data_IF_109584165021
#
_entry.id   IF_109584165021
#
_cell.length_a   1.000
_cell.length_b   1.000
_cell.length_c   1.000
_cell.angle_alpha   90.00
_cell.angle_beta   90.00
_cell.angle_gamma   90.00
#
_symmetry.space_group_name_H-M   'P 1'
#
loop_
_entity.id
_entity.type
_entity.pdbx_description
1 polymer ?
#
# COMPACT_ATOMS: atom_id res chain seq x y z
N UNK A 1 22.21 -45.52 10.30
CA UNK A 1 22.66 -44.14 9.39
C UNK A 1 23.14 -44.74 8.11
N UNK A 2 22.40 -44.91 6.78
CA UNK A 2 22.87 -45.28 5.66
C UNK A 2 23.85 -43.84 5.56
N UNK A 3 25.28 -44.32 5.42
CA UNK A 3 26.27 -43.21 4.99
C UNK A 3 26.30 -42.77 3.44
N UNK A 4 25.93 -43.51 2.71
CA UNK A 4 26.26 -43.14 1.30
C UNK A 4 24.79 -43.04 0.53
N UNK A 5 23.54 -42.94 1.14
CA UNK A 5 22.26 -42.92 0.16
C UNK A 5 22.36 -41.03 0.46
N UNK A 6 21.92 -41.02 -0.45
CA UNK A 6 21.24 -39.28 -0.68
C UNK A 6 19.92 -39.28 -0.41
N UNK A 7 19.31 -38.82 0.70
CA UNK A 7 18.15 -38.62 1.28
C UNK A 7 17.41 -37.90 0.91
N UNK A 8 15.99 -38.20 0.46
CA UNK A 8 15.17 -36.76 0.28
C UNK A 8 14.47 -35.95 0.64
N UNK A 9 13.91 -34.78 0.53
CA UNK A 9 13.23 -34.25 1.19
C UNK A 9 11.46 -35.02 1.68
N UNK A 10 11.11 -35.17 2.69
CA UNK A 10 9.74 -35.35 2.93
C UNK A 10 8.73 -34.86 1.95
N UNK A 11 8.78 -33.59 2.24
CA UNK A 11 8.04 -32.74 0.77
C UNK A 11 7.74 -33.28 -0.68
N UNK A 12 9.16 -33.75 -1.18
CA UNK A 12 9.25 -34.03 -2.32
C UNK A 12 8.73 -35.56 -2.51
N UNK A 13 9.38 -35.80 -1.62
CA UNK A 13 8.68 -37.55 -2.22
C UNK A 13 6.95 -37.40 -1.67
N UNK A 14 6.80 -36.78 -0.91
CA UNK A 14 4.70 -36.70 -0.62
C UNK A 14 4.64 -36.31 -1.91
N UNK A 15 4.64 -35.26 -2.61
CA UNK A 15 4.52 -34.09 -3.92
C UNK A 15 4.67 -34.43 -4.84
N UNK A 16 5.89 -34.86 -4.73
CA UNK A 16 6.59 -35.20 -6.59
C UNK A 16 6.58 -36.84 -6.93
N UNK A 17 6.96 -37.41 -5.92
CA UNK A 17 7.45 -38.62 -6.72
C UNK A 17 6.08 -39.60 -6.68
N UNK A 18 5.91 -39.95 -7.86
CA UNK A 18 5.21 -41.43 -8.83
C UNK A 18 6.00 -42.69 -8.15
N UNK A 19 5.10 -43.88 -8.49
CA UNK A 19 5.92 -44.90 -8.62
C UNK A 19 6.66 -45.31 -9.04
N UNK A 20 7.45 -44.58 -9.96
CA UNK A 20 8.67 -44.75 -11.24
C UNK A 20 9.47 -44.12 -10.08
N UNK A 21 9.78 -43.06 -9.39
CA UNK A 21 10.26 -42.65 -8.79
C UNK A 21 10.85 -42.87 -7.25
N UNK A 22 10.04 -44.36 -6.44
CA UNK A 22 10.08 -44.84 -5.61
C UNK A 22 11.19 -46.53 -6.09
N UNK A 23 10.80 -47.00 -7.47
CA UNK A 23 11.33 -47.83 -7.50
C UNK A 23 12.93 -47.67 -8.05
N UNK A 24 12.93 -46.50 -8.87
CA UNK A 24 14.34 -45.82 -9.50
C UNK A 24 15.61 -45.57 -8.09
N UNK A 25 14.51 -45.02 -6.72
CA UNK A 25 15.27 -44.51 -5.77
C UNK A 25 15.72 -46.21 -5.02
N UNK A 26 14.96 -47.11 -4.96
CA UNK A 26 15.30 -48.55 -4.22
C UNK A 26 16.30 -48.70 -5.29
N UNK A 27 15.96 -48.88 -6.60
CA UNK A 27 17.44 -49.82 -7.54
C UNK A 27 18.91 -48.89 -7.03
N UNK A 28 18.89 -47.55 -7.19
CA UNK A 28 20.11 -47.02 -7.16
C UNK A 28 20.39 -46.93 -5.96
N UNK A 29 19.52 -47.59 -4.53
CA UNK A 29 20.36 -47.71 -3.52
C UNK A 29 20.43 -49.28 -3.00
N UNK A 30 19.96 -49.99 -3.59
CA UNK A 30 20.19 -51.64 -3.35
C UNK A 30 21.09 -52.21 -2.72
N UNK A 31 21.93 -52.10 -3.26
CA UNK A 31 23.30 -52.12 -2.69
C UNK A 31 23.64 -52.42 -1.16
N UNK A 32 23.62 -50.49 -0.73
CA UNK A 32 23.46 -50.42 0.30
C UNK A 32 22.12 -50.52 1.16
N UNK A 33 20.91 -50.85 0.65
CA UNK A 33 19.97 -51.15 1.65
C UNK A 33 19.80 -53.03 1.83
N UNK A 34 20.71 -53.72 0.99
CA UNK A 34 20.88 -54.80 1.30
C UNK A 34 19.81 -55.28 0.08
N UNK A 35 19.14 -55.12 -0.29
CA UNK A 35 17.86 -55.40 -1.79
C UNK A 35 18.38 -56.79 -2.47
N UNK A 36 17.21 -57.15 -3.11
CA UNK A 36 17.44 -57.50 -4.35
C UNK A 36 16.21 -57.50 -5.27
N UNK A 37 16.34 -58.07 -6.58
CA UNK A 37 15.26 -57.45 -7.86
C UNK A 37 13.93 -57.97 -7.15
N UNK A 38 13.77 -59.23 -6.21
CA UNK A 38 12.64 -59.65 -5.88
C UNK A 38 12.01 -58.86 -4.96
N UNK A 39 12.43 -58.02 -4.00
CA UNK A 39 12.19 -57.09 -2.99
C UNK A 39 11.46 -56.04 -4.02
N UNK A 40 12.37 -55.41 -4.61
CA UNK A 40 12.06 -54.43 -5.42
C UNK A 40 10.54 -54.57 -6.17
N UNK A 41 10.80 -55.49 -6.87
CA UNK A 41 9.86 -55.80 -8.01
C UNK A 41 8.23 -55.98 -6.71
N UNK A 42 9.06 -56.67 -5.97
CA UNK A 42 7.49 -56.52 -4.73
C UNK A 42 7.02 -55.13 -4.37
N UNK A 43 7.74 -54.34 -4.05
CA UNK A 43 7.07 -53.09 -3.64
C UNK A 43 6.18 -52.35 -4.80
N UNK A 44 6.93 -52.58 -6.52
CA UNK A 44 6.40 -52.18 -7.56
C UNK A 44 4.97 -53.03 -8.25
N UNK A 45 4.11 -53.89 -7.49
CA UNK A 45 3.41 -54.51 -7.60
C UNK A 45 2.24 -54.34 -6.73
N UNK A 46 2.69 -53.15 -5.64
CA UNK A 46 2.01 -52.84 -5.02
C UNK A 46 1.77 -51.72 -5.33
N UNK A 47 2.29 -51.10 -6.30
CA UNK A 47 1.48 -49.50 -6.66
C UNK A 47 1.90 -48.31 -5.79
N UNK A 48 2.33 -48.49 -4.82
CA UNK A 48 3.16 -47.82 -3.61
C UNK A 48 3.16 -46.22 -4.51
N UNK A 49 2.13 -44.97 -3.81
CA UNK A 49 2.87 -43.61 -4.22
C UNK A 49 3.76 -43.38 -3.40
N UNK A 50 4.34 -41.80 -3.26
CA UNK A 50 5.42 -40.88 -2.33
C UNK A 50 4.77 -40.83 -1.21
N UNK A 51 3.36 -40.64 -1.16
CA UNK A 51 2.50 -40.36 0.26
C UNK A 51 2.40 -41.66 0.91
N UNK A 52 2.17 -42.94 0.29
CA UNK A 52 1.52 -44.09 0.89
C UNK A 52 3.24 -44.61 1.33
N UNK A 53 4.55 -44.91 0.41
CA UNK A 53 5.50 -44.80 1.01
C UNK A 53 5.98 -44.15 1.98
N UNK A 54 6.27 -42.93 2.06
CA UNK A 54 6.97 -42.08 3.98
C UNK A 54 5.07 -43.26 4.88
N UNK A 55 4.01 -43.59 4.48
CA UNK A 55 3.27 -44.42 5.50
C UNK A 55 3.72 -46.03 5.57
N UNK A 56 4.73 -46.62 4.92
CA UNK A 56 5.08 -47.63 5.19
C UNK A 56 5.80 -47.74 6.22
N UNK A 57 5.29 -49.18 7.26
CA UNK A 57 6.00 -49.78 7.99
C UNK A 57 5.59 -51.29 7.95
N UNK A 58 6.65 -51.69 9.17
CA UNK A 58 7.58 -53.23 8.88
C UNK A 58 6.29 -54.60 8.70
N UNK A 59 5.31 -54.04 9.26
CA UNK A 59 3.74 -55.34 9.29
C UNK A 59 3.04 -54.94 8.01
N UNK A 60 3.22 -53.79 7.15
CA UNK A 60 2.65 -53.43 5.69
C UNK A 60 3.68 -53.98 4.56
N UNK A 61 5.06 -53.59 4.98
CA UNK A 61 5.89 -54.57 4.03
C UNK A 61 5.68 -55.88 3.97
N UNK A 62 5.65 -56.53 5.41
CA UNK A 62 5.93 -58.13 5.69
C UNK A 62 4.05 -58.17 5.12
N UNK A 63 3.13 -57.80 4.91
CA UNK A 63 1.80 -57.82 4.15
C UNK A 63 2.03 -58.06 2.86
N UNK A 64 3.42 -57.37 2.59
CA UNK A 64 3.00 -57.20 1.04
C UNK A 64 3.62 -58.19 0.16
N UNK A 65 4.84 -59.13 1.18
CA UNK A 65 5.48 -60.18 0.76
C UNK A 65 6.95 -59.79 1.01
N UNK A 66 7.53 -59.33 1.56
CA UNK A 66 8.50 -58.65 1.80
C UNK A 66 8.99 -59.74 2.99
N UNK A 67 10.41 -60.44 3.32
CA UNK A 67 10.66 -60.93 4.29
C UNK A 67 11.14 -59.90 4.86
N UNK A 68 11.45 -60.31 6.61
CA UNK A 68 11.43 -59.37 7.79
C UNK A 68 12.70 -58.33 7.81
N UNK A 69 14.06 -58.94 7.07
CA UNK A 69 15.28 -58.21 7.30
C UNK A 69 15.15 -56.55 5.50
N UNK A 70 14.92 -57.05 4.67
CA UNK A 70 14.28 -55.95 3.28
C UNK A 70 13.14 -54.90 4.58
N UNK A 71 11.98 -55.44 5.17
CA UNK A 71 10.80 -54.69 5.65
C UNK A 71 11.58 -53.72 6.78
N UNK A 72 12.60 -54.45 7.52
CA UNK A 72 13.26 -53.25 8.49
C UNK A 72 14.52 -52.41 8.25
N UNK A 73 14.75 -52.70 6.33
CA UNK A 73 15.74 -51.47 6.26
C UNK A 73 14.79 -50.75 5.32
N UNK A 74 14.20 -50.83 4.63
CA UNK A 74 12.89 -49.72 4.31
C UNK A 74 12.32 -49.47 5.00
N UNK A 75 12.23 -49.78 6.27
CA UNK A 75 11.24 -48.92 7.40
C UNK A 75 12.12 -47.88 7.92
N UNK A 76 13.65 -48.39 8.46
CA UNK A 76 14.58 -47.57 8.59
C UNK A 76 14.75 -46.70 7.90
N UNK A 77 15.30 -46.65 6.65
CA UNK A 77 15.31 -45.67 5.53
C UNK A 77 14.09 -44.49 6.28
N UNK A 78 13.04 -44.82 5.46
CA UNK A 78 11.67 -43.62 6.09
C UNK A 78 11.71 -43.09 7.15
N UNK A 79 12.21 -43.75 8.16
CA UNK A 79 12.49 -43.07 9.61
C UNK A 79 13.81 -42.30 9.00
N UNK A 80 14.72 -42.42 8.50
CA UNK A 80 16.12 -41.66 8.45
C UNK A 80 15.54 -40.63 7.52
N UNK A 81 14.49 -40.41 6.52
CA UNK A 81 13.85 -39.53 5.80
C UNK A 81 13.33 -38.51 5.92
N UNK A 82 12.25 -39.21 7.29
CA UNK A 82 12.16 -38.20 7.93
C UNK A 82 12.51 -37.33 8.93
N UNK A 83 13.45 -37.91 9.79
CA UNK A 83 14.23 -37.17 10.78
C UNK A 83 15.58 -36.07 9.85
N UNK A 84 15.81 -36.24 8.85
CA UNK A 84 16.55 -35.61 7.94
C UNK A 84 15.45 -34.37 8.10
N UNK A 85 14.15 -34.03 7.63
CA UNK A 85 13.18 -33.05 7.99
C UNK A 85 13.38 -32.13 9.28
N UNK A 86 14.02 -32.98 10.33
CA UNK A 86 14.65 -32.26 11.39
C UNK A 86 15.70 -31.10 11.70
N UNK A 87 16.30 -31.98 10.87
CA UNK A 87 17.92 -31.22 10.84
C UNK A 87 17.93 -29.83 10.46
N UNK A 88 18.58 -29.06 10.93
CA UNK A 88 18.38 -27.55 10.08
C UNK A 88 19.35 -27.33 9.20
N UNK A 89 18.78 -26.75 7.62
CA UNK A 89 19.22 -26.22 6.74
C UNK A 89 20.13 -25.09 6.55
N UNK A 90 20.96 -24.77 6.36
CA UNK A 90 21.35 -23.52 5.81
C UNK A 90 21.40 -23.27 4.50
N UNK A 91 21.02 -21.98 4.51
CA UNK A 91 21.12 -21.62 2.76
C UNK A 91 21.80 -20.06 3.13
N UNK A 92 22.75 -20.19 2.48
CA UNK A 92 23.57 -18.46 1.97
C UNK A 92 22.99 -17.73 0.85
N UNK A 93 22.06 -16.47 1.47
CA UNK A 93 21.49 -15.77 0.89
C UNK A 93 22.26 -14.49 -0.14
N UNK A 94 22.71 -13.98 -0.84
CA UNK A 94 23.41 -12.94 -1.11
C UNK A 94 22.40 -11.78 -1.99
N UNK A 95 22.08 -10.58 -1.21
CA UNK A 95 20.91 -9.94 -1.01
C UNK A 95 21.87 -8.65 -1.90
N UNK A 96 21.63 -8.36 -3.21
CA UNK A 96 21.92 -6.95 -4.18
C UNK A 96 21.33 -5.98 -4.31
N UNK A 97 21.23 -5.12 -3.45
CA UNK A 97 20.26 -3.94 -3.38
C UNK A 97 20.62 -3.08 -4.13
N UNK A 98 19.62 -2.59 -5.60
CA UNK A 98 19.60 -1.50 -6.20
C UNK A 98 18.55 -0.79 -6.48
N UNK A 99 19.60 0.50 -6.60
CA UNK A 99 18.52 1.82 -6.29
C UNK A 99 17.77 2.28 -8.00
N UNK A 100 16.38 2.61 -7.97
CA UNK A 100 16.07 3.29 -8.96
C UNK A 100 16.27 4.81 -9.69
N UNK A 101 16.28 4.86 -10.46
CA UNK A 101 17.00 6.31 -11.29
C UNK A 101 16.40 7.85 -9.97
N UNK A 102 14.95 7.35 -9.45
CA UNK A 102 15.20 8.57 -9.19
C UNK A 102 14.96 8.41 -7.31
N UNK A 103 15.39 7.74 -6.78
CA UNK A 103 16.07 8.01 -5.66
C UNK A 103 16.81 8.72 -5.04
N UNK A 104 16.84 9.56 -3.68
CA UNK A 104 17.75 10.23 -3.05
C UNK A 104 18.71 9.33 -2.08
N UNK A 105 18.07 7.96 -1.33
CA UNK A 105 18.47 7.63 -0.16
C UNK A 105 19.81 6.87 -0.60
N UNK A 106 20.82 8.00 0.19
CA UNK A 106 21.93 7.11 0.71
C UNK A 106 22.12 5.78 1.74
N UNK A 107 21.57 4.64 0.71
CA UNK A 107 21.96 3.52 1.35
C UNK A 107 23.45 2.91 1.18
N UNK A 108 23.94 1.92 2.30
CA UNK A 108 25.11 1.14 1.67
C UNK A 108 24.84 -0.14 0.60
N UNK A 109 25.58 0.51 -0.50
CA UNK A 109 25.19 -0.39 -2.04
C UNK A 109 26.11 -1.08 -1.82
N UNK A 110 26.89 -2.04 -1.04
CA UNK A 110 27.25 -3.38 -0.63
C UNK A 110 26.49 -4.73 -0.26
N UNK A 111 26.58 -5.28 -1.18
CA UNK A 111 26.10 -6.87 -1.23
C UNK A 111 26.02 -7.22 0.44
N UNK A 112 24.88 -7.82 0.90
CA UNK A 112 24.88 -8.84 1.98
C UNK A 112 24.98 -10.10 2.20
N UNK A 113 25.46 -10.52 2.81
CA UNK A 113 25.41 -11.99 2.48
C UNK A 113 24.39 -12.57 4.32
N UNK A 114 23.68 -13.12 3.56
CA UNK A 114 23.11 -13.43 5.19
C UNK A 114 22.92 -14.82 4.94
N UNK A 115 23.28 -16.00 6.21
CA UNK A 115 23.15 -16.91 5.99
C UNK A 115 21.76 -17.19 6.55
N UNK A 116 20.87 -18.45 6.53
CA UNK A 116 19.34 -18.40 6.73
C UNK A 116 19.30 -19.88 6.90
N UNK A 117 18.76 -19.85 8.50
CA UNK A 117 18.72 -21.62 9.02
C UNK A 117 17.05 -21.56 9.20
N UNK A 118 16.92 -22.66 8.56
CA UNK A 118 15.50 -23.40 8.73
C UNK A 118 15.44 -25.07 8.64
N UNK A 119 14.21 -25.35 9.11
CA UNK A 119 14.10 -26.49 9.44
C UNK A 119 13.18 -27.44 8.40
N UNK A 120 11.93 -26.29 8.07
CA UNK A 120 10.87 -26.58 7.12
C UNK A 120 11.15 -25.43 6.47
N UNK A 121 10.73 -25.85 5.02
CA UNK A 121 10.52 -24.86 4.11
C UNK A 121 9.31 -23.73 4.06
N UNK A 122 8.31 -24.77 5.06
CA UNK A 122 7.31 -23.94 5.71
C UNK A 122 7.59 -22.14 6.21
N UNK A 123 8.69 -22.17 6.96
CA UNK A 123 9.37 -21.17 7.54
C UNK A 123 10.00 -19.78 6.12
N UNK A 124 9.81 -20.20 5.25
CA UNK A 124 10.54 -19.60 4.52
C UNK A 124 9.40 -18.43 3.73
N UNK A 125 9.03 -17.81 4.37
CA UNK A 125 8.29 -16.67 3.60
C UNK A 125 8.93 -15.57 2.90
N UNK A 126 8.32 -14.71 1.89
CA UNK A 126 8.65 -13.38 1.29
C UNK A 126 8.63 -12.30 2.75
N UNK A 127 7.84 -12.38 3.70
CA UNK A 127 8.02 -11.64 4.79
C UNK A 127 9.93 -11.84 5.55
N UNK A 128 9.69 -13.26 5.88
CA UNK A 128 11.28 -13.46 6.46
C UNK A 128 12.33 -12.55 5.73
N UNK A 129 12.50 -12.69 4.13
CA UNK A 129 13.19 -12.33 3.48
C UNK A 129 13.06 -10.45 3.27
N UNK A 130 12.22 -10.34 3.61
CA UNK A 130 11.94 -8.28 3.34
C UNK A 130 12.61 -8.34 5.38
N UNK A 131 12.32 -9.03 5.99
CA UNK A 131 12.79 -8.61 7.13
C UNK A 131 14.19 -8.54 7.37
N UNK A 132 14.98 -9.39 6.74
CA UNK A 132 16.20 -9.42 6.92
C UNK A 132 17.04 -8.37 6.20
N UNK A 133 16.49 -8.08 4.57
CA UNK A 133 16.46 -6.81 4.01
C UNK A 133 16.90 -6.11 4.50
N UNK A 134 15.32 -5.59 5.31
CA UNK A 134 15.28 -4.54 6.17
C UNK A 134 16.19 -4.42 6.73
N UNK A 135 16.48 -5.03 7.64
CA UNK A 135 17.74 -5.23 8.83
C UNK A 135 19.27 -4.97 8.68
N UNK A 136 19.88 -5.71 7.11
CA UNK A 136 20.91 -5.90 6.80
C UNK A 136 20.72 -4.24 5.74
N UNK A 137 20.21 -3.93 5.65
CA UNK A 137 20.21 -2.24 4.71
C UNK A 137 20.19 -1.03 5.52
N UNK A 138 19.44 -1.20 6.68
CA UNK A 138 18.82 -0.50 7.68
C UNK A 138 18.17 0.39 7.03
N UNK A 139 16.68 -0.45 5.93
CA UNK A 139 16.17 0.84 5.36
C UNK A 139 14.98 1.59 6.18
N UNK A 140 15.06 2.69 5.81
CA UNK A 140 14.76 3.51 7.04
C UNK A 140 12.47 3.07 7.18
N UNK A 141 12.32 2.70 8.42
CA UNK A 141 10.95 2.65 8.13
C UNK A 141 9.96 3.39 8.12
N UNK A 142 9.71 3.67 6.26
CA UNK A 142 9.21 4.24 5.96
C UNK A 142 7.62 3.84 5.10
N UNK A 143 6.59 4.41 5.77
CA UNK A 143 5.23 4.13 5.19
C UNK A 143 4.93 4.31 4.03
N UNK A 144 5.39 4.55 3.35
CA UNK A 144 5.39 4.88 1.93
C UNK A 144 6.28 3.26 0.93
N UNK A 145 7.24 2.92 1.46
CA UNK A 145 7.92 2.26 0.34
C UNK A 145 8.00 0.61 0.98
N UNK A 146 7.46 -0.33 0.36
CA UNK A 146 7.81 -1.70 0.05
C UNK A 146 9.24 -2.53 0.03
N UNK A 147 9.63 -3.23 0.64
CA UNK A 147 10.80 -3.81 0.03
C UNK A 147 10.44 -5.02 -1.09
N UNK A 148 10.82 -4.89 -2.15
CA UNK A 148 10.57 -5.91 -3.10
C UNK A 148 11.39 -6.99 -3.32
N UNK A 149 11.58 -8.09 -3.51
CA UNK A 149 12.26 -8.75 -3.16
C UNK A 149 12.41 -9.91 -5.29
N UNK A 150 13.34 -9.57 -5.45
CA UNK A 150 12.93 -10.87 -6.90
C UNK A 150 14.22 -11.50 -7.42
N UNK A 151 14.18 -12.22 -7.92
CA UNK A 151 15.04 -13.27 -8.38
C UNK A 151 14.82 -13.80 -9.67
N UNK A 152 16.10 -13.63 -10.16
CA UNK A 152 16.44 -13.88 -11.98
C UNK A 152 15.16 -12.83 -12.40
N UNK A 153 15.59 -11.74 -11.52
CA UNK A 153 14.56 -10.36 -12.30
C UNK A 153 13.13 -10.33 -12.00
N UNK A 154 12.68 -11.64 -11.68
CA UNK A 154 11.30 -11.55 -11.57
C UNK A 154 10.92 -11.59 -10.27
N UNK A 155 9.70 -10.67 -10.17
CA UNK A 155 9.13 -10.31 -8.47
C UNK A 155 9.05 -11.56 -7.68
N UNK A 156 9.13 -11.97 -6.64
CA UNK A 156 8.98 -12.49 -5.35
C UNK A 156 7.43 -12.07 -4.68
N UNK A 157 6.20 -12.51 -5.08
CA UNK A 157 4.62 -12.15 -4.86
C UNK A 157 4.28 -12.96 -3.58
N UNK A 158 4.37 -14.27 -3.50
CA UNK A 158 4.09 -15.30 -2.64
C UNK A 158 5.08 -16.06 -2.36
N UNK A 159 4.76 -16.33 -0.60
CA UNK A 159 5.71 -17.81 0.09
C UNK A 159 6.20 -18.79 -0.83
N UNK A 160 5.01 -19.65 -1.89
CA UNK A 160 4.81 -20.69 -2.86
C UNK A 160 6.59 -20.28 -3.83
N UNK A 161 6.29 -19.38 -4.22
CA UNK A 161 7.30 -19.06 -5.00
C UNK A 161 8.97 -19.23 -4.46
N UNK A 162 8.97 -18.52 -3.27
CA UNK A 162 9.94 -18.62 -1.99
C UNK A 162 10.23 -19.87 -1.79
N UNK A 163 9.19 -20.71 -1.11
CA UNK A 163 9.85 -22.40 -1.28
C UNK A 163 10.60 -22.84 -2.24
N UNK A 164 10.01 -22.31 -3.43
CA UNK A 164 10.58 -23.01 -4.83
C UNK A 164 11.74 -22.79 -5.31
N UNK A 165 12.48 -21.66 -4.80
CA UNK A 165 13.73 -21.02 -4.89
C UNK A 165 15.04 -22.07 -4.03
N UNK A 166 14.52 -22.02 -2.73
CA UNK A 166 15.21 -22.44 -1.67
C UNK A 166 15.31 -24.08 -1.91
N UNK A 167 14.09 -24.68 -2.44
CA UNK A 167 13.73 -26.26 -2.63
C UNK A 167 15.18 -26.70 -3.21
N UNK A 168 16.22 -25.85 -3.89
CA UNK A 168 17.30 -26.40 -5.21
C UNK A 168 18.57 -25.96 -4.75
N UNK A 169 19.42 -25.13 -3.72
CA UNK A 169 20.13 -24.26 -3.83
C UNK A 169 20.40 -23.74 -2.77
N UNK A 170 21.89 -24.27 -2.11
CA UNK A 170 22.62 -23.98 -1.02
C UNK A 170 22.98 -22.41 -1.34
N UNK A 171 23.30 -21.99 -2.45
CA UNK A 171 23.18 -20.32 -2.63
C UNK A 171 22.40 -19.81 -3.71
N UNK A 172 22.06 -18.63 -3.02
CA UNK A 172 20.77 -17.94 -3.59
C UNK A 172 20.80 -16.27 -3.93
N UNK A 173 21.22 -15.87 -5.01
CA UNK A 173 21.10 -14.09 -5.48
C UNK A 173 20.15 -14.12 -5.09
N UNK A 174 19.56 -12.74 -4.81
CA UNK A 174 18.51 -12.19 -4.67
C UNK A 174 18.43 -10.28 -5.00
N UNK A 175 17.76 -10.11 -5.67
CA UNK A 175 17.63 -8.30 -5.89
C UNK A 175 16.65 -7.72 -5.16
N UNK A 176 17.15 -6.94 -4.51
CA UNK A 176 16.23 -6.06 -3.11
C UNK A 176 16.08 -4.57 -3.81
N UNK A 177 14.95 -3.92 -4.20
CA UNK A 177 14.42 -2.47 -4.47
C UNK A 177 13.86 -2.25 -3.33
N UNK A 178 13.61 -0.39 -3.15
CA UNK A 178 12.28 -0.29 -2.21
C UNK A 178 11.86 0.49 -3.28
N UNK A 179 9.94 -0.15 -3.58
CA UNK A 179 9.82 0.70 -4.49
C UNK A 179 8.23 1.25 -3.53
N UNK A 180 7.88 2.37 -3.92
CA UNK A 180 6.16 2.79 -3.61
C UNK A 180 5.03 1.60 -3.51
N UNK A 181 4.93 1.62 -2.42
CA UNK A 181 3.65 0.43 -2.02
C UNK A 181 2.58 0.87 -3.50
N UNK A 182 2.01 -0.20 -3.69
CA UNK A 182 0.83 -0.14 -4.38
C UNK A 182 -0.44 0.12 -3.42
N UNK A 183 -1.38 1.52 -4.36
CA UNK A 183 -2.29 2.14 -3.36
C UNK A 183 -3.21 1.05 -2.77
N UNK A 184 -3.72 0.09 -3.58
CA UNK A 184 -4.41 -0.99 -2.58
C UNK A 184 -3.86 -1.64 -1.37
N UNK A 185 -2.48 -1.45 -1.34
CA UNK A 185 -2.11 -1.80 0.17
C UNK A 185 -2.35 -1.22 1.35
N UNK A 186 -2.91 -0.12 1.10
CA UNK A 186 -3.13 0.86 2.44
C UNK A 186 -4.48 0.52 2.69
N UNK A 187 -4.56 0.13 4.12
CA UNK A 187 -6.15 0.35 4.71
C UNK A 187 -6.73 1.11 4.75
N UNK A 188 -6.77 2.43 4.31
CA UNK A 188 -7.45 3.28 4.17
C UNK A 188 -8.26 3.23 2.60
N UNK A 189 -7.44 2.88 1.39
CA UNK A 189 -7.94 2.43 0.37
C UNK A 189 -8.34 1.06 0.29
N UNK A 190 -8.46 0.39 0.75
CA UNK A 190 -9.28 -1.30 1.48
C UNK A 190 -10.73 -0.49 1.69
N UNK A 191 -10.95 0.34 3.31
CA UNK A 191 -12.07 1.05 3.57
C UNK A 191 -12.81 1.89 2.36
N UNK A 192 -11.78 2.99 1.84
CA UNK A 192 -12.81 3.74 0.58
C UNK A 192 -13.53 2.94 -0.15
N UNK A 193 -12.39 1.92 -1.07
CA UNK A 193 -12.86 0.95 -2.29
C UNK A 193 -14.21 0.42 -1.94
N UNK A 194 -14.38 -0.30 -0.35
CA UNK A 194 -15.37 -0.65 -0.05
C UNK A 194 -16.80 0.12 0.58
N UNK A 195 -16.52 1.44 -0.11
CA UNK A 195 -17.63 2.13 0.30
C UNK A 195 -17.82 2.93 -1.09
N UNK A 196 -17.35 3.22 -2.13
CA UNK A 196 -17.08 4.30 -3.40
C UNK A 196 -18.02 4.63 -3.95
N UNK A 197 -19.79 3.36 -3.36
CA UNK A 197 -20.21 3.44 -4.24
C UNK A 197 -21.89 3.92 -3.25
N UNK A 198 -21.42 4.07 -2.18
CA UNK A 198 -22.52 4.28 -1.09
C UNK A 198 -22.03 5.70 -0.57
N UNK A 199 -20.98 5.98 -0.41
CA UNK A 199 -20.39 7.24 0.00
C UNK A 199 -20.64 8.24 -0.74
N UNK A 200 -20.71 7.94 -2.13
CA UNK A 200 -20.68 9.18 -3.39
C UNK A 200 -22.44 10.11 -3.32
N UNK A 201 -23.06 9.14 -2.53
CA UNK A 201 -24.57 9.23 -2.76
C UNK A 201 -24.82 10.15 -0.90
N UNK A 202 -24.00 9.82 -0.09
CA UNK A 202 -24.08 10.41 0.93
C UNK A 202 -23.39 11.71 1.95
N UNK A 203 -22.53 12.31 0.86
CA UNK A 203 -21.89 13.17 1.38
C UNK A 203 -22.28 14.94 1.40
N UNK A 204 -23.03 14.72 2.72
CA UNK A 204 -23.66 16.67 2.57
C UNK A 204 -23.57 17.68 1.69
N UNK A 205 -24.55 17.19 0.71
CA UNK A 205 -24.69 17.52 -0.49
C UNK A 205 -26.00 18.94 -0.11
N UNK A 206 -26.58 18.46 1.29
CA UNK A 206 -28.06 19.15 1.47
C UNK A 206 -28.07 20.47 2.17
N UNK A 207 -26.48 20.76 3.11
CA UNK A 207 -25.96 22.17 4.18
C UNK A 207 -25.21 23.18 3.26
N UNK A 208 -24.42 22.77 2.16
CA UNK A 208 -23.76 23.73 1.32
C UNK A 208 -24.70 24.84 -0.09
N UNK A 209 -25.55 24.23 -0.03
CA UNK A 209 -26.87 25.52 -0.98
C UNK A 209 -27.72 26.09 0.16
N UNK A 210 -27.77 25.73 1.18
CA UNK A 210 -28.57 26.79 1.78
C UNK A 210 -27.94 28.02 2.56
N UNK A 211 -26.15 27.70 2.63
CA UNK A 211 -25.43 28.72 3.09
C UNK A 211 -24.79 29.72 2.19
N UNK A 212 -24.34 29.23 1.02
CA UNK A 212 -24.31 30.21 -0.22
C UNK A 212 -25.02 31.33 -0.36
N UNK A 213 -26.23 31.00 0.83
CA UNK A 213 -27.35 32.37 0.09
C UNK A 213 -27.10 33.02 1.64
N UNK A 214 -26.31 33.09 2.69
CA UNK A 214 -26.36 34.01 3.85
C UNK A 214 -24.41 34.47 3.65
N UNK A 215 -24.16 34.68 2.17
CA UNK A 215 -22.83 35.35 2.47
C UNK A 215 -22.92 36.96 2.45
N UNK A 216 -22.29 37.84 2.98
CA UNK A 216 -22.31 39.19 2.95
C UNK A 216 -21.79 39.41 1.65
N UNK A 217 -21.58 41.29 1.92
CA UNK A 217 -21.01 42.02 0.89
C UNK A 217 -19.56 41.20 0.54
N UNK A 218 -18.99 40.68 0.96
CA UNK A 218 -17.81 40.31 0.71
C UNK A 218 -17.13 39.09 -0.29
N UNK A 219 -18.58 38.59 0.24
CA UNK A 219 -18.39 37.57 -0.94
C UNK A 219 -18.44 37.71 -2.67
N UNK A 220 -19.08 38.61 -2.35
CA UNK A 220 -19.07 38.90 -3.62
C UNK A 220 -18.40 39.61 -4.62
N UNK A 221 -17.38 40.71 -3.84
CA UNK A 221 -16.47 40.84 -4.43
C UNK A 221 -15.14 39.89 -4.69
N UNK A 222 -14.90 39.05 -3.86
CA UNK A 222 -14.05 38.45 -4.05
C UNK A 222 -14.25 37.15 -5.38
N UNK A 223 -15.83 36.63 -5.21
CA UNK A 223 -16.02 36.05 -6.17
C UNK A 223 -16.00 36.79 -7.75
N UNK A 224 -16.25 38.73 -7.56
CA UNK A 224 -15.64 38.97 -9.16
C UNK A 224 -14.57 39.26 -9.29
N UNK A 225 -13.36 39.34 -8.45
CA UNK A 225 -11.86 39.38 -8.81
C UNK A 225 -11.83 37.91 -8.55
N UNK A 226 -11.95 36.50 -8.31
CA UNK A 226 -11.26 35.28 -8.78
C UNK A 226 -12.25 34.97 -10.03
N UNK A 227 -13.91 35.37 -10.56
CA UNK A 227 -13.56 34.80 -12.76
C UNK A 227 -13.11 36.21 -12.91
N UNK A 228 -12.39 37.58 -12.34
CA UNK A 228 -11.40 38.38 -13.14
C UNK A 228 -10.08 38.06 -13.57
N UNK A 229 -9.46 37.23 -12.55
CA UNK A 229 -8.44 36.74 -12.73
C UNK A 229 -8.32 35.25 -13.61
N UNK A 230 -9.53 34.16 -13.01
CA UNK A 230 -9.20 33.26 -14.11
C UNK A 230 -9.62 34.09 -15.64
N UNK A 231 -10.34 34.60 -15.97
CA UNK A 231 -10.48 35.27 -17.34
C UNK A 231 -9.17 35.64 -18.01
N UNK A 232 -8.58 36.79 -17.15
CA UNK A 232 -7.54 37.15 -17.63
C UNK A 232 -6.20 36.00 -17.85
N UNK A 233 -6.33 34.94 -16.75
CA UNK A 233 -5.58 33.81 -17.21
C UNK A 233 -5.58 33.26 -18.81
N UNK A 234 -7.21 32.70 -18.90
CA UNK A 234 -7.57 31.70 -19.88
C UNK A 234 -7.78 32.91 -21.05
N UNK A 235 -7.34 33.99 -21.35
CA UNK A 235 -6.97 35.06 -21.97
C UNK A 235 -6.07 35.04 -22.65
N UNK A 236 -4.89 34.52 -21.91
CA UNK A 236 -3.41 34.63 -21.79
C UNK A 236 -2.47 33.55 -22.17
N UNK A 237 -3.62 32.27 -21.21
CA UNK A 237 -2.78 30.99 -21.74
C UNK A 237 -3.93 30.26 -22.96
N UNK A 238 -4.63 31.03 -23.55
CA UNK A 238 -5.75 29.63 -24.63
C UNK A 238 -6.45 28.76 -23.79
N UNK A 239 -6.71 27.84 -24.47
CA UNK A 239 -7.60 26.60 -24.18
C UNK A 239 -6.85 25.44 -23.54
N UNK A 240 -7.22 25.11 -22.39
CA UNK A 240 -6.75 24.68 -21.58
C UNK A 240 -7.07 22.88 -21.66
N UNK A 241 -6.00 22.40 -22.73
CA UNK A 241 -6.40 20.83 -22.67
C UNK A 241 -5.85 19.24 -21.66
N UNK A 242 -6.37 18.35 -21.63
CA UNK A 242 -5.88 17.77 -20.72
C UNK A 242 -4.68 17.11 -20.52
N UNK A 243 -3.65 17.11 -21.26
CA UNK A 243 -2.43 16.76 -21.15
C UNK A 243 -1.58 17.77 -20.73
N UNK A 244 -1.85 19.03 -20.34
CA UNK A 244 -0.98 20.15 -19.62
C UNK A 244 -1.38 20.66 -18.18
N UNK A 245 -0.70 19.45 -17.50
CA UNK A 245 -1.39 19.72 -15.99
C UNK A 245 -0.99 20.96 -15.42
N UNK A 246 0.68 21.43 -15.81
CA UNK A 246 1.47 22.35 -15.26
C UNK A 246 0.29 23.96 -15.68
N UNK A 247 -0.71 23.93 -16.57
CA UNK A 247 -1.13 25.00 -16.62
C UNK A 247 -2.71 24.98 -15.91
N UNK A 248 -2.92 23.86 -15.55
CA UNK A 248 -3.87 23.76 -15.00
C UNK A 248 -4.34 24.01 -13.45
N UNK A 249 -2.46 23.77 -13.12
CA UNK A 249 -2.08 24.19 -11.87
C UNK A 249 -2.73 26.06 -11.28
N UNK A 250 -2.48 26.61 -12.31
CA UNK A 250 -2.67 28.25 -12.33
C UNK A 250 -4.08 28.75 -11.94
N UNK A 251 -5.05 27.83 -12.27
CA UNK A 251 -6.63 28.33 -12.41
C UNK A 251 -7.01 27.91 -11.20
N UNK A 252 -6.22 26.33 -10.49
CA UNK A 252 -6.64 25.78 -8.85
C UNK A 252 -5.84 26.83 -8.23
N UNK A 253 -4.64 27.57 -8.21
CA UNK A 253 -3.96 28.59 -7.33
C UNK A 253 -5.38 29.68 -7.75
N UNK A 254 -5.46 30.29 -8.52
CA UNK A 254 -6.81 31.30 -7.86
C UNK A 254 -7.86 31.13 -7.01
N UNK A 255 -8.36 29.99 -7.56
CA UNK A 255 -9.58 29.62 -6.56
C UNK A 255 -9.36 29.47 -5.57
N UNK A 256 -8.21 28.77 -5.00
CA UNK A 256 -8.00 28.69 -3.26
C UNK A 256 -7.19 29.70 -2.83
N UNK A 257 -6.17 30.80 -3.45
CA UNK A 257 -6.08 32.51 -3.13
C UNK A 257 -7.02 33.01 -2.75
N UNK A 258 -8.61 33.21 -3.96
CA UNK A 258 -9.29 33.81 -3.20
C UNK A 258 -9.96 33.39 -2.21
N UNK A 259 -10.33 31.90 -1.99
CA UNK A 259 -10.55 31.15 -0.95
C UNK A 259 -10.18 31.35 0.39
N UNK A 260 -8.92 31.82 0.56
CA UNK A 260 -7.66 31.96 1.37
C UNK A 260 -8.15 33.06 1.96
N UNK A 261 -8.10 33.98 0.97
CA UNK A 261 -8.33 36.00 0.78
C UNK A 261 -10.08 35.83 1.93
N UNK A 262 -10.40 35.27 1.56
CA UNK A 262 -12.03 35.14 2.11
C UNK A 262 -12.12 34.88 3.65
N UNK A 263 -11.18 34.23 4.08
CA UNK A 263 -11.35 33.58 5.77
C UNK A 263 -9.79 34.29 6.17
N UNK A 264 -9.97 35.24 7.58
CA UNK A 264 -8.99 35.39 8.34
C UNK A 264 -8.44 33.96 9.04
N UNK A 265 -7.01 34.32 9.15
CA UNK A 265 -5.89 33.33 9.64
C UNK A 265 -5.79 32.31 8.68
N UNK A 266 -5.87 32.00 7.55
CA UNK A 266 -5.91 31.10 7.00
C UNK A 266 -4.72 31.22 5.92
N UNK A 267 -4.15 30.53 5.63
CA UNK A 267 -2.62 30.61 4.98
C UNK A 267 -2.67 28.72 3.72
N UNK A 268 -2.12 29.83 2.51
CA UNK A 268 -1.62 28.89 1.47
C UNK A 268 -0.72 28.62 1.54
N UNK A 269 -0.20 27.30 1.72
CA UNK A 269 1.17 26.56 1.53
C UNK A 269 1.70 25.42 0.17
N UNK A 270 2.21 26.37 -0.70
CA UNK A 270 2.30 25.18 -1.73
C UNK A 270 3.45 23.84 -1.59
N UNK A 271 3.42 23.12 -2.34
CA UNK A 271 4.21 22.09 -2.18
C UNK A 271 4.37 21.47 -0.48
N UNK A 272 3.48 21.10 0.04
CA UNK A 272 3.66 20.88 1.62
C UNK A 272 3.33 19.91 1.89
N UNK A 273 4.90 19.64 2.81
CA UNK A 273 5.01 18.21 3.61
C UNK A 273 3.86 17.82 5.10
N UNK A 274 3.34 16.50 4.78
CA UNK A 274 2.01 16.26 5.96
C UNK A 274 3.35 15.20 6.30
N UNK A 275 3.03 15.39 8.13
CA UNK A 275 3.95 14.17 8.86
C UNK A 275 2.58 13.61 9.96
N UNK A 276 3.01 12.68 9.82
CA UNK A 276 1.96 11.64 10.46
C UNK A 276 2.69 10.25 10.76
N UNK A 277 2.06 9.50 11.70
CA UNK A 277 3.13 8.51 12.27
C UNK A 277 2.80 7.39 11.08
N UNK A 278 0.93 7.26 10.54
CA UNK A 278 0.86 6.29 9.61
C UNK A 278 0.85 6.52 8.12
N UNK A 279 1.21 8.27 7.77
CA UNK A 279 1.37 8.18 6.25
C UNK A 279 2.56 9.97 6.50
N UNK A 280 2.99 10.41 5.69
CA UNK A 280 3.80 11.61 5.33
C UNK A 280 3.63 11.76 3.82
N UNK A 281 3.85 13.13 3.86
CA UNK A 281 4.29 13.26 2.50
C UNK A 281 3.91 14.46 1.62
N UNK A 282 4.19 15.16 0.39
CA UNK A 282 3.91 15.74 -0.23
C UNK A 282 2.89 15.91 -0.53
N UNK A 283 2.01 17.51 -0.43
CA UNK A 283 0.46 18.01 -1.57
C UNK A 283 0.71 18.82 -2.24
N UNK A 284 0.34 19.18 -2.83
CA UNK A 284 0.68 20.16 -4.04
C UNK A 284 0.31 21.48 -3.57
N UNK A 285 -1.04 21.55 -2.69
CA UNK A 285 -1.10 22.64 -1.51
C UNK A 285 -1.39 22.31 -0.02
N UNK A 286 -1.61 23.15 0.79
CA UNK A 286 -2.01 22.65 1.79
C UNK A 286 -2.87 23.97 2.40
N UNK A 287 -3.95 24.29 2.77
CA UNK A 287 -4.44 25.50 3.15
C UNK A 287 -4.37 25.30 4.86
N UNK A 288 -3.31 26.02 5.35
CA UNK A 288 -3.65 26.15 6.76
C UNK A 288 -4.58 26.97 7.63
N UNK A 289 -5.57 27.03 8.24
CA UNK A 289 -6.49 27.87 8.70
C UNK A 289 -5.34 27.99 10.39
N UNK A 290 -5.17 28.90 11.07
CA UNK A 290 -4.92 29.13 12.65
C UNK A 290 -5.90 29.53 13.15
N UNK A 291 -6.15 29.00 14.37
CA UNK A 291 -6.96 29.40 15.37
C UNK A 291 -5.87 30.47 16.64
N UNK A 292 -5.84 32.13 16.45
CA UNK A 292 -5.24 32.78 17.52
C UNK A 292 -5.80 32.08 19.18
N UNK A 293 -6.69 31.87 19.33
CA UNK A 293 -7.04 31.37 20.81
C UNK A 293 -6.54 29.86 20.81
N UNK A 294 -6.45 29.26 19.88
CA UNK A 294 -5.85 27.93 20.05
C UNK A 294 -4.67 27.58 20.14
N UNK A 295 -3.45 28.95 19.74
CA UNK A 295 -2.07 28.73 19.49
C UNK A 295 -1.24 28.09 20.75
N UNK A 296 -1.31 28.04 21.92
CA UNK A 296 -1.15 27.54 22.72
C UNK A 296 -1.05 25.84 23.02
N UNK A 297 -2.28 25.16 22.00
CA UNK A 297 -2.06 23.59 21.82
C UNK A 297 -1.38 23.23 20.58
N UNK A 298 -0.80 24.30 19.98
CA UNK A 298 -0.69 23.93 18.42
C UNK A 298 -1.45 23.24 17.70
N UNK A 299 -2.50 23.44 17.64
CA UNK A 299 -3.61 22.92 16.73
C UNK A 299 -4.01 24.10 16.01
N UNK A 300 -3.84 23.10 14.22
CA UNK A 300 -3.98 24.23 13.41
C UNK A 300 -4.69 23.24 12.41
N UNK A 301 -5.89 23.66 11.89
CA UNK A 301 -6.57 23.04 10.64
C UNK A 301 -5.18 22.68 9.88
N UNK A 302 -5.36 22.20 8.82
CA UNK A 302 -4.82 21.98 7.65
C UNK A 302 -5.81 21.16 6.82
N UNK A 303 -5.70 21.74 5.68
CA UNK A 303 -6.99 21.20 4.24
C UNK A 303 -5.91 20.47 3.40
N UNK A 304 -5.91 19.07 2.95
CA UNK A 304 -5.03 18.58 2.09
C UNK A 304 -5.57 18.77 0.37
N UNK A 305 -4.10 19.30 -0.85
CA UNK A 305 -4.88 19.60 -1.34
C UNK A 305 -4.23 19.29 -2.73
N UNK A 306 -4.86 17.86 -3.52
CA UNK A 306 -3.65 17.38 -4.76
C UNK A 306 -4.26 17.28 -5.96
N UNK A 307 -3.55 17.90 -6.57
CA UNK A 307 -3.51 17.98 -8.23
C UNK A 307 -3.79 16.90 -8.76
N UNK A 308 -4.36 16.28 -9.59
CA UNK A 308 -4.86 15.29 -10.26
C UNK A 308 -4.99 15.60 -11.74
N UNK A 309 -4.87 14.34 -12.13
CA UNK A 309 -5.10 13.95 -13.98
C UNK A 309 -6.30 13.67 -13.58
N UNK A 310 -7.10 14.14 -15.00
CA UNK A 310 -8.53 13.90 -15.21
C UNK A 310 -8.56 12.21 -15.58
N UNK A 311 -7.37 11.58 -16.35
CA UNK A 311 -7.23 10.40 -16.42
C UNK A 311 -7.15 9.22 -14.93
N UNK A 312 -6.87 9.87 -14.57
CA UNK A 312 -6.17 9.49 -12.89
C UNK A 312 -6.98 9.82 -11.90
N UNK A 313 -8.21 10.24 -11.78
CA UNK A 313 -8.91 10.94 -10.83
C UNK A 313 -8.90 10.18 -9.18
N UNK A 314 -8.93 8.78 -9.60
CA UNK A 314 -8.63 7.97 -8.89
C UNK A 314 -7.48 7.76 -7.68
N UNK A 315 -6.60 7.89 -8.81
CA UNK A 315 -5.22 8.12 -8.14
C UNK A 315 -5.03 9.01 -7.18
N UNK A 316 -5.67 10.41 -7.81
CA UNK A 316 -5.35 11.55 -6.88
C UNK A 316 -6.18 11.89 -5.50
N UNK A 317 -7.56 11.15 -5.59
CA UNK A 317 -7.86 10.57 -4.44
C UNK A 317 -7.50 9.83 -3.61
N UNK A 318 -6.85 9.05 -4.30
CA UNK A 318 -6.14 7.98 -2.82
C UNK A 318 -5.00 8.64 -2.28
N UNK A 319 -4.54 9.58 -3.32
CA UNK A 319 -3.14 10.00 -2.21
C UNK A 319 -3.62 10.95 -1.11
N UNK A 320 -4.77 11.62 -2.04
CA UNK A 320 -5.14 12.60 -1.16
C UNK A 320 -5.68 12.19 0.22
N UNK A 321 -6.15 10.98 0.04
CA UNK A 321 -6.85 10.10 1.45
C UNK A 321 -5.99 9.46 2.22
N UNK A 322 -4.72 9.20 1.52
CA UNK A 322 -3.25 9.03 2.59
C UNK A 322 -2.87 10.02 3.27
N UNK A 323 -2.55 11.24 2.90
CA UNK A 323 -2.27 12.61 3.73
C UNK A 323 -3.38 13.26 4.67
N UNK A 324 -4.20 12.70 3.86
CA UNK A 324 -5.86 12.55 5.47
C UNK A 324 -5.41 11.68 6.35
N UNK A 325 -4.97 11.10 6.53
CA UNK A 325 -4.82 9.57 7.19
C UNK A 325 -3.64 10.31 8.42
N UNK A 326 -2.33 10.28 7.59
CA UNK A 326 -1.44 10.90 8.50
C UNK A 326 -1.86 12.23 9.38
N UNK A 327 -2.25 13.41 8.28
CA UNK A 327 -3.09 14.18 9.35
C UNK A 327 -3.82 14.13 10.37
N UNK A 328 -4.72 13.14 9.80
CA UNK A 328 -5.91 12.94 11.48
C UNK A 328 -4.92 12.09 12.34
N UNK A 329 -4.27 11.38 12.76
CA UNK A 329 -3.08 11.00 13.39
C UNK A 329 -2.73 11.88 14.04
N UNK A 330 -1.87 13.02 13.67
CA UNK A 330 -1.19 14.30 14.13
C UNK A 330 -1.89 14.75 14.74
N UNK A 331 -3.11 15.15 14.31
CA UNK A 331 -4.55 15.66 14.82
C UNK A 331 -5.06 14.89 16.15
N UNK A 332 -5.08 14.05 16.69
CA UNK A 332 -5.05 13.05 18.02
C UNK A 332 -4.38 13.26 18.92
N UNK A 333 -3.22 13.48 18.90
CA UNK A 333 -1.91 14.02 20.07
C UNK A 333 -2.46 15.68 20.45
N UNK A 334 -2.65 16.37 19.49
CA UNK A 334 -3.26 18.04 19.20
C UNK A 334 -4.55 18.19 20.09
N UNK A 335 -5.10 17.05 19.65
CA UNK A 335 -6.54 17.15 20.41
C UNK A 335 -6.50 17.02 22.02
N UNK A 336 -5.94 15.83 22.45
CA UNK A 336 -5.93 15.72 23.32
C UNK A 336 -5.10 16.99 24.27
N UNK A 337 -4.07 17.68 23.67
CA UNK A 337 -3.86 18.92 24.59
C UNK A 337 -5.11 20.11 24.36
N UNK A 338 -5.96 20.01 23.57
CA UNK A 338 -6.91 20.80 23.43
C UNK A 338 -7.70 20.44 24.89
N UNK A 339 -7.99 19.10 24.14
CA UNK A 339 -9.18 18.52 25.42
C UNK A 339 -9.03 19.67 26.84
N UNK A 340 -7.58 18.50 27.36
CA UNK A 340 -6.99 19.25 28.29
C UNK A 340 -6.35 21.08 28.79
N UNK A 341 -6.74 22.02 27.67
CA UNK A 341 -6.53 23.16 28.03
C UNK A 341 -8.21 24.06 27.80
N UNK A 342 -8.94 22.97 27.40
CA UNK A 342 -10.63 23.65 26.91
C UNK A 342 -11.04 22.49 27.38
N UNK A 343 -11.80 21.81 28.59
CA UNK A 343 -12.56 21.17 28.26
C UNK A 343 -13.82 20.68 28.56
N UNK A 344 -14.77 22.32 28.36
CA UNK A 344 -15.40 22.37 28.23
C UNK A 344 -16.01 22.55 26.04
N UNK A 345 -14.74 22.61 25.75
CA UNK A 345 -15.24 22.69 24.25
C UNK A 345 -14.82 21.10 23.43
N UNK A 346 -15.72 20.76 23.25
CA UNK A 346 -15.60 19.29 22.10
C UNK A 346 -15.51 19.24 20.77
N UNK A 347 -14.00 19.36 20.67
CA UNK A 347 -13.24 19.27 19.22
C UNK A 347 -13.97 18.10 18.46
N UNK A 348 -14.26 18.21 17.13
CA UNK A 348 -14.57 16.63 16.20
C UNK A 348 -13.08 16.35 15.89
N UNK A 349 -13.18 15.00 15.53
CA UNK A 349 -11.62 14.61 14.77
C UNK A 349 -12.08 14.59 13.50
N UNK A 350 -12.06 15.53 12.55
CA UNK A 350 -11.98 15.08 11.13
C UNK A 350 -10.94 16.04 10.37
N UNK A 351 -10.60 15.75 9.06
CA UNK A 351 -9.60 16.24 8.24
C UNK A 351 -10.60 16.64 7.27
N UNK A 352 -10.04 17.44 6.23
CA UNK A 352 -10.79 17.97 4.85
C UNK A 352 -9.92 17.91 3.85
N UNK A 353 -10.27 17.08 2.58
CA UNK A 353 -9.04 17.10 1.67
C UNK A 353 -9.70 17.60 0.36
N UNK A 354 -8.83 18.06 -0.64
CA UNK A 354 -9.70 18.67 -2.05
C UNK A 354 -8.78 17.94 -2.97
N UNK A 355 -9.24 17.41 -4.05
CA UNK A 355 -8.51 16.59 -5.07
C UNK A 355 -9.34 17.25 -6.63
N UNK A 356 -8.51 17.85 -7.11
CA UNK A 356 -8.38 19.12 -8.17
C UNK A 356 -8.02 18.62 -9.74
N UNK A 357 -8.69 18.63 -10.64
CA UNK A 357 -8.15 18.62 -12.37
C UNK A 357 -7.47 19.55 -12.93
N UNK A 358 -8.65 21.01 -11.99
CA UNK A 358 -8.85 22.03 -12.53
C UNK A 358 -10.04 22.89 -13.30
N UNK A 359 -10.26 21.60 -13.46
CA UNK A 359 -12.26 21.20 -14.19
C UNK A 359 -12.69 20.96 -13.27
N UNK A 360 -12.44 19.94 -12.60
CA UNK A 360 -13.32 18.94 -11.48
C UNK A 360 -12.59 19.16 -10.69
N UNK A 361 -13.70 19.01 -9.61
CA UNK A 361 -13.19 19.65 -8.31
C UNK A 361 -13.85 18.37 -7.07
N UNK A 362 -13.01 17.70 -6.15
CA UNK A 362 -13.85 16.74 -5.54
C UNK A 362 -13.50 16.86 -4.08
N UNK A 363 -14.15 16.84 -2.94
CA UNK A 363 -13.99 17.21 -1.75
C UNK A 363 -14.43 16.34 -1.05
N UNK A 364 -12.97 15.75 -0.17
CA UNK A 364 -13.16 15.05 0.87
C UNK A 364 -13.34 15.19 2.56
N UNK A 365 -13.92 14.38 2.80
CA UNK A 365 -13.95 14.59 4.73
C UNK A 365 -13.49 12.93 5.00
N UNK A 366 -12.74 13.29 5.89
CA UNK A 366 -11.89 11.92 6.72
C UNK A 366 -12.40 11.97 8.46
N UNK A 367 -13.49 11.19 8.82
CA UNK A 367 -13.37 11.37 10.64
C UNK A 367 -12.59 9.82 10.69
N UNK A 368 -12.53 9.45 12.33
CA UNK A 368 -11.79 8.39 12.61
C UNK A 368 -12.59 6.96 11.92
N UNK A 369 -13.82 7.15 11.47
CA UNK A 369 -15.26 6.16 11.22
C UNK A 369 -14.85 5.62 9.96
N UNK A 370 -15.29 7.31 8.95
CA UNK A 370 -15.95 7.10 7.90
C UNK A 370 -15.03 7.97 7.14
N UNK A 371 -14.95 7.82 5.98
CA UNK A 371 -14.55 8.76 4.61
C UNK A 371 -15.70 8.95 3.82
N UNK A 372 -15.69 10.18 3.52
CA UNK A 372 -16.98 11.27 2.59
C UNK A 372 -15.90 11.75 1.54
N UNK A 373 -16.72 11.32 0.21
CA UNK A 373 -16.62 12.35 -1.03
C UNK A 373 -17.56 12.69 -1.56
N UNK A 374 -17.43 13.75 -2.25
CA UNK A 374 -18.57 14.72 -2.86
C UNK A 374 -17.38 15.40 -4.10
N UNK A 375 -18.39 15.02 -5.22
CA UNK A 375 -17.76 16.09 -6.61
C UNK A 375 -18.53 17.20 -6.58
N UNK A 376 -18.27 18.17 -7.27
CA UNK A 376 -18.50 19.62 -7.65
C UNK A 376 -19.84 19.21 -8.52
N UNK A 377 -20.83 19.75 -8.47
CA UNK A 377 -21.84 19.55 -9.66
C UNK A 377 -21.30 20.27 -10.64
N UNK A 378 -20.81 21.00 -10.73
CA UNK A 378 -20.65 22.04 -12.02
C UNK A 378 -19.15 22.04 -12.22
N UNK A 379 -18.57 21.93 -12.98
CA UNK A 379 -17.56 21.71 -14.07
C UNK A 379 -16.91 23.63 -14.18
N UNK A 380 -15.59 23.42 -14.31
CA UNK A 380 -15.36 24.77 -14.51
C UNK A 380 -14.18 24.52 -15.99
N UNK A 381 -15.68 25.15 -17.03
CA UNK A 381 -14.67 24.98 -18.46
C UNK A 381 -13.71 26.31 -18.78
N UNK A 382 -12.54 25.39 -18.65
CA UNK A 382 -10.77 26.38 -19.11
C UNK A 382 -10.95 26.80 -20.69
N UNK A 383 -12.03 27.15 -21.16
CA UNK A 383 -11.93 27.57 -22.78
C UNK A 383 -12.34 28.83 -22.78
N UNK A 384 -11.61 29.26 -23.82
CA UNK A 384 -11.74 30.53 -24.36
C UNK A 384 -13.27 30.91 -24.81
N UNK A 385 -13.93 30.72 -24.89
CA UNK A 385 -15.61 30.64 -25.78
C UNK A 385 -16.04 31.29 -24.60
N UNK A 386 -15.52 30.60 -22.93
CA UNK A 386 -16.02 31.64 -21.72
C UNK A 386 -15.75 32.86 -21.50
N UNK A 387 -14.71 33.49 -21.94
CA UNK A 387 -14.39 35.01 -22.10
C UNK A 387 -15.58 35.76 -22.80
N UNK A 388 -16.41 35.39 -23.55
CA UNK A 388 -17.44 35.79 -24.49
C UNK A 388 -18.98 35.69 -23.44
N UNK A 389 -19.11 34.49 -22.77
CA UNK A 389 -20.17 33.88 -22.23
C UNK A 389 -19.85 33.23 -21.10
N UNK A 390 -20.00 33.52 -19.77
CA UNK A 390 -19.16 32.94 -18.49
C UNK A 390 -20.05 32.30 -18.05
N UNK A 391 -21.30 32.28 -18.38
CA UNK A 391 -22.49 31.49 -17.20
C UNK A 391 -22.00 30.43 -16.11
N UNK A 392 -21.35 29.58 -17.68
CA UNK A 392 -21.06 28.23 -16.78
C UNK A 392 -19.68 28.05 -15.99
N UNK A 393 -18.56 28.68 -16.71
CA UNK A 393 -17.56 30.00 -16.18
C UNK A 393 -18.11 29.45 -14.40
N UNK A 394 -18.36 31.05 -13.87
CA UNK A 394 -19.43 31.83 -13.14
C UNK A 394 -19.92 30.21 -11.93
N UNK A 395 -20.66 29.87 -12.44
CA UNK A 395 -21.36 28.67 -12.04
C UNK A 395 -20.09 27.79 -11.26
N UNK A 396 -19.32 27.21 -12.23
CA UNK A 396 -18.87 26.39 -12.07
C UNK A 396 -17.55 26.85 -10.50
N UNK A 397 -17.09 28.27 -10.94
CA UNK A 397 -16.30 28.68 -9.26
C UNK A 397 -17.33 29.31 -8.33
N UNK A 398 -18.50 29.68 -8.32
CA UNK A 398 -19.29 29.92 -7.36
C UNK A 398 -19.36 28.48 -6.48
N UNK A 399 -19.59 27.52 -7.34
CA UNK A 399 -19.75 26.05 -6.40
C UNK A 399 -18.63 26.01 -5.93
N UNK A 400 -17.79 26.13 -6.54
CA UNK A 400 -16.46 25.49 -5.94
C UNK A 400 -15.47 26.08 -4.72
N UNK A 401 -15.49 27.56 -5.18
CA UNK A 401 -15.16 28.87 -3.79
C UNK A 401 -16.11 28.46 -2.83
N UNK A 402 -17.78 28.48 -3.34
CA UNK A 402 -18.30 28.43 -1.97
C UNK A 402 -18.25 27.31 -0.95
N UNK A 403 -17.87 26.21 -1.83
CA UNK A 403 -17.95 24.94 -1.14
C UNK A 403 -16.40 24.90 -0.19
N UNK A 404 -15.38 25.69 -0.88
CA UNK A 404 -14.06 25.98 0.53
C UNK A 404 -14.30 26.69 1.33
N UNK A 405 -14.38 28.05 1.10
CA UNK A 405 -15.08 28.71 1.90
C UNK A 405 -15.64 28.33 3.02
N UNK A 406 -16.73 27.49 2.47
CA UNK A 406 -17.75 26.86 3.36
C UNK A 406 -16.91 26.00 4.53
N UNK A 407 -15.83 24.97 3.90
CA UNK A 407 -14.85 23.86 4.83
C UNK A 407 -13.92 24.67 5.87
N UNK A 408 -13.41 25.87 5.07
CA UNK A 408 -12.98 26.69 6.19
C UNK A 408 -13.35 27.52 7.24
N UNK A 409 -14.59 27.52 7.18
CA UNK A 409 -16.12 28.16 8.33
C UNK A 409 -16.59 27.19 9.18
N UNK A 410 -16.43 25.68 8.88
CA UNK A 410 -16.96 24.88 9.55
C UNK A 410 -17.01 24.69 10.78
N UNK A 411 -16.02 24.55 11.14
CA UNK A 411 -14.77 24.77 12.59
C UNK A 411 -15.17 25.83 13.45
N UNK A 412 -15.65 26.90 12.45
CA UNK A 412 -16.18 28.65 13.53
C UNK A 412 -17.50 28.86 13.73
N UNK A 413 -18.43 27.44 13.44
CA UNK A 413 -19.92 27.16 13.84
C UNK A 413 -20.12 26.51 14.65
N UNK A 414 -19.23 24.76 14.31
CA UNK A 414 -19.09 24.31 15.80
C UNK A 414 -18.41 24.96 16.96
N UNK A 415 -17.71 26.04 16.93
CA UNK A 415 -17.16 26.01 18.25
C UNK A 415 -17.94 27.38 18.94
N UNK A 416 -19.18 27.25 18.25
CA UNK A 416 -20.21 28.71 18.95
C UNK A 416 -21.32 27.57 19.96
N UNK A 417 -21.42 26.70 20.32
CA UNK A 417 -22.33 26.43 21.55
C UNK A 417 -21.98 26.30 22.80
#
# INVERSE_FOLDING_TARGET
MFKNISLPLVEEVQEKWKRANIINFLEENKEELDLDDDDIQTIEKKKVSGRDFLGLNVQKLIKYGLEDGPAERITSLIKEIKDEEQRPKTCNVTFKYRVKENETVECNRRDRIVSITYYSLTELTLKLLQDHAQKEFKFPATTHNEIVVKYNKSILSNDATVRSIFKTKENIELIVTLDKKCFSSYKICERFSKNMESTMTKCVVYQCFFLIMKMKKNYKEVFEDCVKEIKARLSAIGNVGDQNEAQRSHFITSILVSAVNSVPNTILRSQFEIIGDVSSGRVDYAIKKIYPQLTGSGFEEIICVTEAKQIDIKVGVAQNLMQLEGSLDSNKNKKRKLDELYPDQAYSEYVYGIVSTGTDWYFLKHTPDQIFCSKASDYIPLVTTQLNNDEDLRKGIKTVLGKIIWMLKDRDRTNKR
#
